data_IF_011391760250
#
_entry.id   IF_011391760250
#
_cell.length_a   1.000
_cell.length_b   1.000
_cell.length_c   1.000
_cell.angle_alpha   90.00
_cell.angle_beta   90.00
_cell.angle_gamma   90.00
#
_symmetry.space_group_name_H-M   'P 1'
#
loop_
_entity.id
_entity.type
_entity.pdbx_description
1 polymer ?
#
# COMPACT_ATOMS: atom_id res chain seq x y z
N UNK A 1 -7.33 6.86 4.77
CA UNK A 1 -7.01 7.07 3.44
C UNK A 1 -8.04 7.84 2.54
N UNK A 2 -9.12 6.89 2.60
CA UNK A 2 -9.78 7.52 2.08
C UNK A 2 -10.27 8.90 2.16
N UNK A 3 -10.91 9.62 3.48
CA UNK A 3 -11.32 11.15 3.72
C UNK A 3 -9.45 11.83 2.83
N UNK A 4 -8.27 11.37 3.02
CA UNK A 4 -7.31 12.06 2.53
C UNK A 4 -7.48 12.03 1.00
N UNK A 5 -7.99 11.48 0.37
CA UNK A 5 -7.86 11.01 -0.66
C UNK A 5 -9.71 12.08 -1.18
N UNK A 6 -10.44 12.18 -0.41
CA UNK A 6 -11.41 12.61 -0.74
C UNK A 6 -11.50 14.24 -0.61
N UNK A 7 -10.70 14.61 0.45
CA UNK A 7 -9.88 16.33 0.17
C UNK A 7 -9.03 16.56 -0.67
N UNK A 8 -8.72 15.85 -1.94
CA UNK A 8 -7.54 16.08 -2.51
C UNK A 8 -6.23 15.93 -2.17
N UNK A 9 -5.89 15.29 -1.19
CA UNK A 9 -4.69 15.16 -0.40
C UNK A 9 -3.25 14.19 -1.01
N UNK A 10 -3.74 13.32 -2.43
CA UNK A 10 -2.92 12.53 -3.28
C UNK A 10 -2.96 13.32 -4.44
N UNK A 11 -1.46 13.96 -4.47
CA UNK A 11 -1.67 15.01 -5.97
C UNK A 11 -0.93 13.62 -6.72
N UNK A 12 -0.55 13.33 -6.58
CA UNK A 12 -0.01 11.63 -7.35
C UNK A 12 0.11 9.89 -6.66
N UNK A 13 0.18 9.41 -7.57
CA UNK A 13 0.47 7.99 -7.10
C UNK A 13 1.15 7.71 -5.76
N UNK A 14 2.52 7.93 -5.88
CA UNK A 14 3.24 8.07 -5.01
C UNK A 14 2.91 8.37 -3.65
N UNK A 15 1.92 9.36 -3.15
CA UNK A 15 1.44 10.08 -2.40
C UNK A 15 0.52 8.79 -1.21
N UNK A 16 -0.36 8.25 -2.13
CA UNK A 16 -1.06 7.02 -1.61
C UNK A 16 -0.18 5.94 -1.51
N UNK A 17 0.91 5.84 -2.46
CA UNK A 17 1.70 4.89 -1.92
C UNK A 17 2.39 4.68 -0.79
N UNK A 18 2.65 6.08 -0.56
CA UNK A 18 3.39 5.80 0.78
C UNK A 18 2.66 5.70 2.19
N UNK A 19 1.42 6.17 2.30
CA UNK A 19 0.29 6.05 3.35
C UNK A 19 0.24 4.35 2.94
N UNK A 20 -0.04 4.00 2.37
CA UNK A 20 -0.41 2.39 1.84
C UNK A 20 0.50 1.83 2.38
N UNK A 21 2.09 1.84 2.03
CA UNK A 21 3.32 1.19 2.37
C UNK A 21 3.13 1.21 4.15
N UNK A 22 2.61 2.27 4.56
CA UNK A 22 3.16 2.57 6.10
C UNK A 22 1.87 1.68 7.27
N UNK A 23 0.76 1.00 6.08
CA UNK A 23 -0.13 -0.02 7.09
C UNK A 23 0.45 -1.22 6.57
N UNK A 24 1.47 -1.49 6.27
CA UNK A 24 2.01 -2.55 5.63
C UNK A 24 3.16 -2.78 6.30
N UNK A 25 3.99 -1.96 6.23
CA UNK A 25 5.45 -1.58 7.59
C UNK A 25 4.86 -1.65 8.84
N UNK A 26 4.42 -0.58 9.16
CA UNK A 26 3.84 -0.95 10.68
C UNK A 26 2.90 -2.00 11.24
N UNK A 27 2.53 -3.17 10.69
CA UNK A 27 1.91 -4.39 10.53
C UNK A 27 3.16 -5.33 10.48
N UNK A 28 4.12 -5.40 9.81
CA UNK A 28 4.98 -6.42 9.87
C UNK A 28 6.04 -5.59 11.81
N UNK A 29 6.12 -4.60 11.52
CA UNK A 29 6.84 -3.96 12.82
C UNK A 29 6.69 -4.43 14.33
N UNK A 30 4.71 -4.66 13.89
CA UNK A 30 4.28 -4.50 15.28
C UNK A 30 4.22 -5.79 15.78
N UNK A 31 3.89 -6.70 14.95
CA UNK A 31 3.31 -8.03 15.20
C UNK A 31 4.06 -9.17 14.49
N UNK A 32 4.45 -9.89 15.40
CA UNK A 32 4.56 -11.53 14.93
C UNK A 32 4.83 -11.72 13.42
N UNK A 33 6.08 -12.39 12.69
CA UNK A 33 6.28 -12.65 11.55
C UNK A 33 5.51 -13.66 10.93
N UNK A 34 4.92 -14.39 11.96
CA UNK A 34 3.88 -15.93 11.37
C UNK A 34 2.75 -15.29 11.81
N UNK A 35 1.93 -14.27 12.03
CA UNK A 35 0.85 -13.82 12.92
C UNK A 35 0.12 -13.98 11.50
N UNK A 36 -1.22 -14.14 11.37
CA UNK A 36 -2.06 -13.88 10.78
C UNK A 36 -2.39 -12.37 10.31
N UNK A 37 -1.98 -11.57 10.74
CA UNK A 37 -1.87 -10.07 10.12
C UNK A 37 -0.71 -9.64 9.32
N UNK A 38 0.12 -10.23 9.58
CA UNK A 38 1.62 -10.31 8.73
C UNK A 38 1.24 -10.51 7.61
N UNK A 39 0.88 -11.97 7.70
CA UNK A 39 0.48 -12.39 6.37
C UNK A 39 -0.88 -11.59 5.54
N UNK A 40 -1.82 -11.19 5.97
CA UNK A 40 -2.61 -10.71 5.28
C UNK A 40 -2.14 -9.17 4.95
N UNK A 41 -1.15 -8.24 5.50
CA UNK A 41 -0.38 -7.33 5.13
C UNK A 41 0.41 -8.02 3.66
N UNK A 42 1.21 -8.54 3.46
CA UNK A 42 1.87 -9.21 2.49
C UNK A 42 0.97 -9.79 1.50
N UNK A 43 0.10 -10.63 1.60
CA UNK A 43 -0.97 -10.44 0.56
C UNK A 43 -1.43 -9.30 -0.19
N UNK A 44 -2.04 -8.49 0.45
CA UNK A 44 -2.69 -7.24 0.34
C UNK A 44 -1.57 -6.14 -0.06
N UNK A 45 -0.44 -6.21 0.11
CA UNK A 45 0.44 -5.06 -0.38
C UNK A 45 1.30 -5.81 -2.15
N UNK A 46 1.90 -7.38 -2.05
CA UNK A 46 1.36 -7.61 -3.53
C UNK A 46 0.27 -7.98 -4.15
N UNK A 47 -1.13 -7.61 -3.65
CA UNK A 47 -2.47 -7.47 -4.84
C UNK A 47 -2.09 -5.84 -5.00
N UNK A 48 -2.40 -4.77 -4.14
CA UNK A 48 -1.63 -3.15 -4.75
C UNK A 48 -0.64 -3.45 -5.62
N UNK A 49 0.27 -3.49 -5.92
CA UNK A 49 1.66 -4.16 -6.64
C UNK A 49 1.35 -4.49 -8.00
N UNK A 50 0.13 -5.78 -7.88
CA UNK A 50 -0.37 -6.23 -8.99
C UNK A 50 -1.13 -4.99 -9.65
N UNK A 51 -1.77 -4.15 -8.84
CA UNK A 51 -3.05 -3.13 -9.86
C UNK A 51 -2.21 -1.88 -10.06
N UNK A 52 -1.25 -1.57 -9.61
CA UNK A 52 -0.08 -0.44 -9.93
C UNK A 52 -0.04 -0.91 -11.39
N UNK A 53 0.85 -2.54 -11.24
CA UNK A 53 1.62 -2.29 -12.80
C UNK A 53 0.87 -2.70 -14.05
N UNK A 54 -1.05 -3.02 -13.36
CA UNK A 54 -1.39 -2.96 -14.76
C UNK A 54 -1.90 -1.35 -15.98
N UNK A 55 -1.43 -0.02 -14.52
CA UNK A 55 -1.79 0.95 -15.28
C UNK A 55 -0.33 1.63 -15.74
N UNK A 56 -0.11 1.45 -17.58
CA UNK A 56 1.07 1.70 -17.69
C UNK A 56 1.95 2.93 -17.25
N UNK A 57 1.03 3.80 -17.17
CA UNK A 57 1.72 5.50 -16.51
C UNK A 57 2.60 4.85 -14.93
N UNK A 58 1.96 3.93 -14.31
CA UNK A 58 2.44 3.71 -12.93
C UNK A 58 3.40 2.20 -12.91
N UNK A 59 3.36 1.71 -13.89
CA UNK A 59 4.25 0.39 -13.86
C UNK A 59 5.67 0.16 -13.24
N UNK A 60 5.87 1.75 -13.33
CA UNK A 60 7.77 2.11 -12.71
C UNK A 60 7.57 2.48 -11.58
N UNK A 61 6.41 2.06 -10.57
CA UNK A 61 6.38 3.04 -9.35
C UNK A 61 6.97 1.99 -8.15
N UNK A 62 7.40 0.86 -8.46
CA UNK A 62 7.48 0.04 -7.53
C UNK A 62 9.03 -0.21 -7.41
#
# INVERSE_FOLDING_TARGET
>A
MEARLEAEQYMTPKDFIKDARLIFDNCRQFNDENSLYVKCANKLEKYMWRQIRKISEWSHLE
#
